data_IF_450404788186
#
_entry.id   IF_450404788186
#
_cell.length_a   1.000
_cell.length_b   1.000
_cell.length_c   1.000
_cell.angle_alpha   90.00
_cell.angle_beta   90.00
_cell.angle_gamma   90.00
#
_symmetry.space_group_name_H-M   'P 1'
#
loop_
_entity.id
_entity.type
_entity.pdbx_description
1 polymer ?
#
# COMPACT_ATOMS: atom_id res chain seq x y z
N UNK A 1 -4.45 9.92 31.10
CA UNK A 1 -5.07 9.48 29.35
C UNK A 1 -3.80 8.22 29.10
N UNK A 2 -4.90 7.25 28.02
CA UNK A 2 -4.15 6.36 27.66
C UNK A 2 -3.90 6.72 25.81
N UNK A 3 -3.30 6.08 25.29
CA UNK A 3 -2.79 6.12 24.09
C UNK A 3 -3.94 6.68 23.06
N UNK A 4 -5.11 5.72 23.10
CA UNK A 4 -6.19 5.92 22.26
C UNK A 4 -6.19 7.68 22.82
N UNK A 5 -6.79 7.81 23.73
CA UNK A 5 -7.22 9.23 24.17
C UNK A 5 -6.24 10.59 23.35
N UNK A 6 -4.89 9.81 23.84
CA UNK A 6 -3.77 10.57 23.21
C UNK A 6 -3.93 10.88 21.92
N UNK A 7 -3.58 9.81 21.04
CA UNK A 7 -4.53 9.61 18.99
C UNK A 7 -5.67 10.43 18.91
N UNK A 8 -6.46 10.77 19.61
CA UNK A 8 -7.77 11.19 19.39
C UNK A 8 -7.08 12.81 19.73
N UNK A 9 -6.83 12.99 20.87
CA UNK A 9 -6.29 14.39 20.93
C UNK A 9 -5.50 15.44 20.01
N UNK A 10 -4.58 14.27 19.59
CA UNK A 10 -3.42 14.64 18.19
C UNK A 10 -4.41 14.96 17.00
N UNK A 11 -5.03 14.25 16.69
CA UNK A 11 -5.78 13.89 15.24
C UNK A 11 -7.17 15.41 15.64
N UNK A 12 -7.77 15.52 16.84
CA UNK A 12 -8.74 16.48 17.17
C UNK A 12 -8.28 18.02 16.83
N UNK A 13 -6.74 18.22 17.21
CA UNK A 13 -5.21 19.51 17.47
C UNK A 13 -4.75 19.67 15.91
N UNK A 14 -5.36 18.62 15.13
CA UNK A 14 -4.07 18.63 13.47
C UNK A 14 -5.43 19.29 12.48
N UNK A 15 -5.05 19.97 12.05
CA UNK A 15 -6.02 20.87 10.03
C UNK A 15 -4.71 19.89 9.09
N UNK A 16 -3.46 19.59 9.15
CA UNK A 16 -3.31 18.94 7.69
C UNK A 16 -2.71 17.42 7.79
N UNK A 17 -3.40 16.83 8.02
CA UNK A 17 -2.99 15.27 8.16
C UNK A 17 -2.16 14.36 7.20
N UNK A 18 -1.27 13.59 6.70
CA UNK A 18 -0.86 12.94 6.00
C UNK A 18 -0.79 11.66 7.00
N UNK A 19 -1.67 10.45 6.17
CA UNK A 19 -1.71 9.31 6.48
C UNK A 19 -0.12 8.54 5.72
N UNK A 20 0.48 7.53 5.96
CA UNK A 20 1.62 6.64 4.98
C UNK A 20 1.63 5.71 5.58
N UNK A 21 0.97 4.73 4.58
CA UNK A 21 0.54 2.91 4.98
C UNK A 21 1.32 2.27 4.17
N UNK A 22 1.35 0.49 5.10
CA UNK A 22 1.44 -0.59 4.00
C UNK A 22 0.85 -1.49 4.44
N UNK A 23 1.32 -2.65 3.97
CA UNK A 23 0.85 -4.18 3.77
C UNK A 23 -0.05 -4.20 5.05
N UNK A 24 0.31 -4.22 6.64
CA UNK A 24 -0.38 -4.40 7.74
C UNK A 24 -1.69 -3.33 7.93
N UNK A 25 -1.58 -2.17 6.90
CA UNK A 25 -3.11 -1.42 7.06
C UNK A 25 -4.48 -2.93 6.33
N UNK A 26 -4.01 -3.47 5.59
CA UNK A 26 -4.75 -4.59 4.64
C UNK A 26 -5.06 -5.58 5.36
N UNK A 27 -4.18 -6.12 6.30
CA UNK A 27 -4.12 -7.39 6.95
C UNK A 27 -5.68 -7.73 7.67
N UNK A 28 -6.50 -7.00 7.89
CA UNK A 28 -7.64 -7.06 8.64
C UNK A 28 -8.82 -6.59 8.13
N UNK A 29 -8.23 -6.78 6.33
CA UNK A 29 -9.01 -7.07 5.18
C UNK A 29 -9.17 -8.61 4.54
N UNK A 30 -8.42 -9.76 5.39
CA UNK A 30 -8.03 -10.69 4.82
C UNK A 30 -7.12 -10.82 3.99
N UNK A 31 -5.81 -9.54 3.65
CA UNK A 31 -4.93 -9.15 2.57
C UNK A 31 -3.62 -9.59 3.45
N UNK A 32 -2.69 -10.60 3.15
CA UNK A 32 -1.47 -10.89 4.23
C UNK A 32 -0.38 -9.95 3.61
N UNK A 33 0.08 -9.48 4.66
CA UNK A 33 1.19 -8.71 4.20
C UNK A 33 2.45 -9.42 3.96
N UNK A 34 3.60 -8.80 3.71
CA UNK A 34 4.58 -9.75 2.98
C UNK A 34 5.70 -10.36 3.89
N UNK A 35 5.68 -9.63 5.28
CA UNK A 35 6.62 -10.16 6.20
C UNK A 35 6.84 -10.98 7.19
N UNK A 36 5.32 -10.78 7.76
CA UNK A 36 5.04 -11.38 9.07
C UNK A 36 4.93 -12.92 8.76
N UNK A 37 4.68 -13.64 9.89
CA UNK A 37 4.83 -15.05 9.86
C UNK A 37 4.12 -15.89 9.13
N UNK A 38 2.99 -14.79 8.57
CA UNK A 38 1.92 -15.52 7.78
C UNK A 38 1.61 -14.70 6.61
N UNK A 39 2.85 -13.65 6.62
CA UNK A 39 2.72 -12.98 5.16
C UNK A 39 3.42 -13.96 3.92
N UNK A 40 3.34 -13.08 2.87
CA UNK A 40 3.85 -13.84 1.23
C UNK A 40 4.94 -14.11 1.40
N UNK A 41 5.77 -13.76 2.39
CA UNK A 41 7.60 -14.29 1.99
C UNK A 41 7.75 -15.19 2.82
N UNK A 42 6.89 -15.45 3.14
CA UNK A 42 6.93 -17.31 4.24
C UNK A 42 6.21 -18.47 3.81
N UNK A 43 5.68 -18.11 2.99
CA UNK A 43 5.11 -18.97 1.62
C UNK A 43 6.30 -20.15 1.07
N UNK A 44 6.19 -21.58 1.46
CA UNK A 44 7.45 -22.51 1.13
C UNK A 44 6.37 -22.45 -0.07
N UNK A 45 7.70 -22.22 -1.16
CA UNK A 45 7.35 -22.71 -2.79
C UNK A 45 8.47 -23.77 -3.04
N UNK A 46 7.89 -24.50 -3.97
CA UNK A 46 8.57 -25.92 -4.17
C UNK A 46 9.63 -25.44 -5.09
N UNK A 47 9.97 -24.31 -5.49
CA UNK A 47 10.94 -23.52 -6.73
C UNK A 47 12.01 -22.81 -5.90
N UNK A 48 12.92 -22.78 -7.16
CA UNK A 48 14.42 -22.12 -6.43
C UNK A 48 14.20 -20.78 -6.30
N UNK A 49 13.08 -19.98 -6.21
CA UNK A 49 13.09 -18.66 -6.46
C UNK A 49 12.46 -17.37 -4.77
N UNK A 50 12.86 -17.39 -4.70
CA UNK A 50 12.31 -16.03 -3.17
C UNK A 50 11.04 -15.96 -3.41
N UNK A 51 10.10 -15.22 -3.15
CA UNK A 51 8.68 -14.61 -3.25
C UNK A 51 9.06 -12.92 -3.90
N UNK A 52 10.55 -12.07 -3.60
CA UNK A 52 10.86 -10.83 -4.19
C UNK A 52 11.06 -11.19 -5.69
N UNK A 53 12.20 -12.23 -5.45
CA UNK A 53 12.52 -12.78 -7.16
C UNK A 53 11.12 -12.96 -7.85
N UNK A 54 9.79 -13.51 -7.53
CA UNK A 54 9.06 -13.92 -8.22
C UNK A 54 8.22 -12.80 -8.75
N UNK A 55 8.45 -11.69 -8.12
CA UNK A 55 7.52 -10.62 -8.38
C UNK A 55 8.69 -9.21 -8.79
N UNK A 56 9.42 -9.32 -9.52
CA UNK A 56 10.70 -8.98 -10.16
C UNK A 56 10.58 -8.50 -11.19
N UNK A 57 11.24 -7.43 -12.28
CA UNK A 57 11.15 -7.49 -13.67
C UNK A 57 11.60 -8.17 -14.11
N UNK A 58 13.00 -8.89 -13.87
CA UNK A 58 13.68 -9.93 -14.59
C UNK A 58 12.39 -11.58 -14.78
N UNK A 59 11.66 -12.08 -13.56
CA UNK A 59 10.85 -12.60 -13.91
C UNK A 59 9.62 -12.46 -14.39
N UNK A 60 9.32 -11.88 -14.28
CA UNK A 60 8.03 -11.17 -15.79
C UNK A 60 8.61 -11.55 -17.61
N UNK A 61 10.26 -10.76 -17.56
CA UNK A 61 10.65 -10.73 -18.89
C UNK A 61 10.97 -12.59 -19.04
N UNK A 62 12.08 -13.36 -18.43
CA UNK A 62 12.26 -14.52 -18.36
C UNK A 62 11.02 -15.45 -18.28
N UNK A 63 10.59 -15.52 -17.06
CA UNK A 63 9.86 -16.72 -16.44
C UNK A 63 8.46 -15.93 -16.93
N UNK A 64 7.39 -15.38 -17.40
CA UNK A 64 6.17 -14.61 -17.44
C UNK A 64 5.19 -15.57 -16.69
N UNK A 65 5.13 -17.46 -17.10
CA UNK A 65 4.11 -18.36 -16.74
C UNK A 65 4.22 -18.36 -15.01
N UNK A 66 5.58 -18.30 -14.35
CA UNK A 66 5.90 -17.89 -13.33
C UNK A 66 5.38 -16.98 -12.43
N UNK A 67 5.64 -15.73 -12.70
CA UNK A 67 5.16 -14.47 -12.65
C UNK A 67 3.96 -14.54 -12.16
N UNK A 68 3.02 -14.15 -13.42
CA UNK A 68 1.52 -14.31 -13.30
C UNK A 68 1.23 -15.23 -12.54
N UNK A 69 1.78 -16.56 -12.38
CA UNK A 69 1.08 -17.67 -11.55
C UNK A 69 1.29 -17.36 -9.84
N UNK A 70 2.03 -16.74 -9.84
CA UNK A 70 2.30 -16.67 -8.44
C UNK A 70 1.44 -15.01 -7.99
N UNK A 71 1.83 -13.97 -9.40
CA UNK A 71 1.21 -12.58 -9.06
C UNK A 71 -0.16 -12.81 -8.88
N UNK A 72 -1.27 -14.06 -9.59
CA UNK A 72 -2.84 -13.88 -9.32
C UNK A 72 -3.20 -13.82 -7.91
N UNK A 73 -2.64 -15.87 -7.43
CA UNK A 73 -2.67 -16.28 -6.25
C UNK A 73 -2.61 -15.73 -5.17
N UNK A 74 -0.83 -14.50 -5.09
CA UNK A 74 -1.14 -14.18 -3.93
C UNK A 74 -0.63 -12.50 -4.10
N UNK A 75 -1.38 -12.23 -4.98
CA UNK A 75 -1.10 -10.39 -5.00
C UNK A 75 -2.56 -9.94 -5.19
N UNK A 76 -3.54 -10.61 -5.43
CA UNK A 76 -4.79 -10.19 -6.07
C UNK A 76 -5.80 -10.99 -5.40
N UNK A 77 -6.50 -9.78 -4.33
CA UNK A 77 -8.06 -10.42 -3.63
C UNK A 77 -9.04 -9.94 -3.54
N UNK A 78 -9.70 -9.91 -5.14
CA UNK A 78 -11.01 -9.73 -5.45
C UNK A 78 -12.33 -9.21 -4.23
N UNK A 79 -12.32 -10.43 -3.29
CA UNK A 79 -13.46 -10.71 -2.14
C UNK A 79 -12.76 -9.77 -0.87
N UNK A 80 -11.84 -8.79 -0.82
CA UNK A 80 -11.03 -8.33 0.04
C UNK A 80 -12.49 -7.21 0.01
N UNK A 81 -12.75 -6.70 1.69
CA UNK A 81 -13.46 -4.97 1.79
C UNK A 81 -12.24 -4.27 2.85
N UNK A 82 -12.76 -2.92 2.72
CA UNK A 82 -12.63 -1.93 3.26
C UNK A 82 -12.65 -2.68 5.01
N UNK A 83 -11.28 -2.65 5.87
CA UNK A 83 -11.50 -2.44 7.13
C UNK A 83 -11.56 -0.85 7.97
N UNK A 84 -12.04 -1.05 9.10
CA UNK A 84 -11.97 0.42 10.03
C UNK A 84 -10.88 1.65 10.26
N UNK A 85 -10.00 0.66 9.70
CA UNK A 85 -8.79 1.89 9.15
C UNK A 85 -9.00 2.61 7.85
N UNK A 86 -9.56 2.52 6.82
CA UNK A 86 -10.06 2.79 5.47
C UNK A 86 -10.97 3.79 5.54
N UNK A 87 -11.95 2.90 6.20
CA UNK A 87 -13.15 3.90 6.65
C UNK A 87 -13.00 5.52 7.41
N UNK A 88 -12.12 5.45 8.42
CA UNK A 88 -11.76 6.51 8.95
C UNK A 88 -11.08 7.14 8.49
N UNK A 89 -9.82 6.68 7.88
CA UNK A 89 -8.98 7.42 6.88
C UNK A 89 -9.71 8.55 5.84
N UNK A 90 -10.70 7.94 5.19
CA UNK A 90 -11.64 8.60 3.94
C UNK A 90 -12.43 9.34 4.99
N UNK A 91 -12.91 9.34 6.33
CA UNK A 91 -14.42 10.33 7.27
C UNK A 91 -13.20 11.46 7.33
N UNK A 92 -11.96 11.46 8.35
CA UNK A 92 -11.34 12.36 7.93
C UNK A 92 -10.81 13.37 6.89
N UNK A 93 -10.68 12.96 5.47
CA UNK A 93 -10.38 13.17 4.68
C UNK A 93 -11.84 13.77 4.01
N UNK A 94 -12.76 13.44 4.34
CA UNK A 94 -14.56 14.52 4.28
C UNK A 94 -14.36 15.65 4.78
N UNK A 95 -14.04 15.26 6.23
CA UNK A 95 -14.01 16.23 7.13
C UNK A 95 -13.04 17.33 7.13
N UNK A 96 -12.21 17.28 5.93
CA UNK A 96 -10.65 18.20 5.94
C UNK A 96 -9.75 18.18 6.13
N UNK A 97 -9.69 17.30 7.32
CA UNK A 97 -8.48 16.61 8.17
C UNK A 97 -7.18 16.38 7.92
N UNK A 98 -7.78 15.29 6.48
CA UNK A 98 -6.98 14.33 6.22
C UNK A 98 -6.62 14.57 4.81
N UNK A 99 -5.38 15.00 4.29
CA UNK A 99 -4.69 15.68 2.76
C UNK A 99 -3.99 14.80 2.20
N UNK A 100 -3.82 13.64 2.26
CA UNK A 100 -3.19 12.22 1.15
C UNK A 100 -2.95 11.19 2.15
N UNK A 101 -3.58 10.34 1.71
CA UNK A 101 -2.94 8.65 2.13
C UNK A 101 -1.65 8.62 1.08
N UNK A 102 -1.41 7.99 1.71
CA UNK A 102 0.48 7.32 0.56
C UNK A 102 0.68 6.31 1.27
N UNK A 103 0.14 5.24 0.50
CA UNK A 103 0.41 4.10 0.60
C UNK A 103 1.19 2.98 0.05
N UNK A 104 1.71 2.23 0.10
CA UNK A 104 2.92 1.18 -0.47
C UNK A 104 2.08 0.29 -0.97
N UNK A 105 0.82 -0.41 -0.70
CA UNK A 105 -0.10 -1.20 -1.42
C UNK A 105 -1.17 -0.73 -2.67
N UNK A 106 -1.06 -2.19 -3.24
CA UNK A 106 -1.57 -2.20 -4.56
C UNK A 106 -2.68 -2.62 -4.54
N UNK A 107 -3.38 -2.84 -3.47
CA UNK A 107 -5.13 -3.03 -3.13
C UNK A 107 -5.89 -1.57 -3.52
N UNK A 108 -6.91 -1.39 -3.90
CA UNK A 108 -7.69 -0.33 -3.79
C UNK A 108 -8.98 -0.15 -2.72
N UNK A 109 -8.66 -0.52 -1.56
CA UNK A 109 -9.13 -0.74 0.05
C UNK A 109 -9.35 0.57 0.06
N UNK A 110 -8.57 1.40 0.33
CA UNK A 110 -8.55 3.32 0.17
C UNK A 110 -9.61 3.90 -0.20
N UNK A 111 -9.47 3.40 -1.74
CA UNK A 111 -10.87 3.99 -2.71
C UNK A 111 -12.07 3.55 -2.96
N UNK A 112 -12.06 2.43 -2.42
CA UNK A 112 -13.13 1.38 -2.01
C UNK A 112 -14.13 2.34 -0.40
N UNK A 113 -13.84 2.21 0.37
CA UNK A 113 -13.31 3.04 1.97
C UNK A 113 -14.08 4.69 1.10
N UNK A 114 -13.91 5.45 0.45
CA UNK A 114 -14.45 6.35 -0.34
C UNK A 114 -13.26 7.73 -0.06
N UNK A 115 -12.10 7.27 0.16
CA UNK A 115 -10.68 8.17 0.42
C UNK A 115 -10.78 9.11 -1.24
N UNK A 116 -10.53 9.69 -1.88
CA UNK A 116 -9.79 10.58 -3.08
C UNK A 116 -8.92 10.85 -3.05
N UNK A 117 -7.85 11.20 -2.51
CA UNK A 117 -6.33 11.61 -2.38
C UNK A 117 -5.68 10.46 -2.31
N UNK A 118 -5.73 9.64 -2.98
CA UNK A 118 -4.61 8.56 -2.27
C UNK A 118 -3.48 8.30 -3.62
N UNK A 119 -2.14 8.13 -2.89
CA UNK A 119 -0.94 8.20 -3.34
C UNK A 119 -0.37 6.45 -3.66
N UNK A 120 -0.49 6.36 -4.84
CA UNK A 120 0.14 4.41 -4.82
C UNK A 120 1.09 4.23 -4.83
N UNK A 121 2.54 4.35 -3.88
CA UNK A 121 3.72 4.57 -4.81
C UNK A 121 4.01 3.13 -5.26
N UNK A 122 3.66 2.08 -5.47
CA UNK A 122 3.65 1.27 -6.19
C UNK A 122 2.69 0.84 -7.07
N UNK A 123 2.10 1.20 -7.50
CA UNK A 123 1.09 1.27 -8.10
C UNK A 123 -0.39 0.43 -7.95
N UNK A 124 -1.79 -0.06 -9.00
CA UNK A 124 -2.32 -0.86 -8.50
C UNK A 124 -2.78 -2.02 -9.26
N UNK A 125 -3.64 -2.77 -8.71
CA UNK A 125 -3.99 -4.28 -9.05
C UNK A 125 -4.89 -3.47 -10.23
N UNK A 126 -5.83 -2.87 -10.08
CA UNK A 126 -6.71 -2.24 -11.23
C UNK A 126 -6.51 -1.79 -12.11
N UNK A 127 -5.29 -1.58 -12.66
CA UNK A 127 -4.95 -1.16 -13.92
C UNK A 127 -3.89 -1.82 -14.62
N UNK A 128 -3.81 -2.26 -15.81
CA UNK A 128 -2.95 -2.99 -16.37
C UNK A 128 -3.07 -2.82 -18.30
N UNK A 129 -1.68 -2.58 -18.89
CA UNK A 129 -1.28 -2.12 -19.57
C UNK A 129 -0.34 -3.21 -20.87
N UNK A 130 -1.20 -3.15 -21.86
CA UNK A 130 -0.45 -3.67 -23.16
C UNK A 130 0.67 -3.14 -23.37
N UNK A 131 1.95 -4.26 -23.56
CA UNK A 131 3.33 -3.69 -23.65
C UNK A 131 3.68 -2.76 -25.03
N UNK A 132 2.72 -3.42 -25.84
CA UNK A 132 2.98 -3.10 -27.39
C UNK A 132 2.12 -2.26 -28.39
N UNK A 133 1.13 -2.08 -27.39
CA UNK A 133 -0.42 -1.38 -27.99
C UNK A 133 -0.64 -0.07 -27.13
N UNK A 134 -0.37 0.05 -25.90
CA UNK A 134 -0.53 0.87 -25.08
C UNK A 134 -2.08 0.54 -24.62
N UNK A 135 -2.74 -0.51 -24.94
CA UNK A 135 -4.36 -0.61 -24.40
C UNK A 135 -4.44 -0.84 -23.24
N UNK A 136 -5.00 -0.21 -22.50
CA UNK A 136 -5.94 -0.04 -20.94
C UNK A 136 -6.47 -1.62 -20.59
N UNK A 137 -6.56 -2.33 -19.73
CA UNK A 137 -7.44 -2.94 -18.82
C UNK A 137 -7.86 -3.17 -17.76
N UNK A 138 -9.06 -3.29 -16.98
CA UNK A 138 -9.42 -3.13 -15.72
C UNK A 138 -8.77 -4.66 -15.44
N UNK A 139 -9.10 -5.06 -13.84
CA UNK A 139 -9.02 -6.13 -12.95
C UNK A 139 -9.46 -7.49 -13.52
N UNK A 140 -10.46 -7.01 -13.81
CA UNK A 140 -11.69 -8.43 -14.11
C UNK A 140 -11.48 -8.59 -15.64
N UNK A 141 -10.96 -7.76 -16.83
CA UNK A 141 -10.69 -8.19 -18.04
C UNK A 141 -9.01 -8.74 -18.16
N UNK A 142 -8.27 -8.58 -17.13
CA UNK A 142 -6.77 -8.88 -17.05
C UNK A 142 -6.78 -10.08 -16.49
N UNK A 143 -8.51 -10.63 -15.66
CA UNK A 143 -8.48 -12.05 -15.16
C UNK A 143 -8.57 -12.90 -16.06
N UNK A 144 -9.57 -11.83 -17.14
CA UNK A 144 -10.28 -13.33 -18.02
C UNK A 144 -9.09 -14.16 -18.55
N UNK A 145 -8.45 -12.91 -19.34
CA UNK A 145 -6.86 -12.76 -20.36
C UNK A 145 -6.03 -13.74 -19.79
N UNK A 146 -5.86 -13.61 -18.52
CA UNK A 146 -4.93 -14.48 -17.79
C UNK A 146 -4.49 -16.22 -17.93
N UNK A 147 -4.67 -16.76 -18.82
CA UNK A 147 -4.50 -18.14 -18.93
C UNK A 147 -2.85 -18.82 -19.58
N UNK A 148 -2.04 -19.00 -18.84
CA UNK A 148 -1.33 -18.66 -17.47
C UNK A 148 -1.09 -17.24 -18.13
N UNK A 149 0.00 -16.65 -18.88
CA UNK A 149 -0.01 -14.94 -19.71
C UNK A 149 -0.99 -14.32 -20.41
N UNK A 150 -1.44 -12.82 -19.75
CA UNK A 150 -2.45 -12.21 -20.37
C UNK A 150 -2.01 -11.91 -21.35
N UNK A 151 -2.68 -12.08 -22.63
CA UNK A 151 -2.39 -11.51 -24.33
C UNK A 151 -3.24 -10.51 -24.67
N UNK A 152 -3.21 -9.80 -25.29
CA UNK A 152 -3.98 -8.48 -26.00
C UNK A 152 -4.52 -9.26 -27.07
N UNK A 153 -6.02 -9.05 -26.65
CA UNK A 153 -6.75 -9.88 -28.28
C UNK A 153 -6.55 -8.85 -29.24
N UNK A 154 -6.26 -7.19 -29.39
CA UNK A 154 -6.13 -6.66 -30.62
C UNK A 154 -4.61 -7.03 -31.50
N UNK A 155 -3.38 -7.11 -30.41
CA UNK A 155 -2.21 -7.26 -30.95
C UNK A 155 -1.39 -7.85 -30.65
N UNK A 156 -1.59 -8.97 -29.67
CA UNK A 156 -1.51 -10.07 -28.84
C UNK A 156 0.00 -9.63 -27.95
N UNK A 157 0.14 -8.63 -27.72
CA UNK A 157 1.20 -8.41 -26.80
C UNK A 157 0.51 -8.48 -25.36
N UNK A 158 1.65 -8.67 -24.57
CA UNK A 158 1.88 -8.93 -23.09
C UNK A 158 1.24 -8.45 -22.19
N UNK A 159 -0.03 -8.23 -21.46
CA UNK A 159 -0.81 -7.35 -20.70
C UNK A 159 0.14 -7.13 -19.17
N UNK A 160 1.17 -6.17 -18.90
CA UNK A 160 1.93 -6.07 -17.61
C UNK A 160 0.40 -5.81 -16.84
N UNK A 161 0.26 -6.07 -15.30
CA UNK A 161 -0.44 -5.06 -14.42
C UNK A 161 0.65 -3.79 -13.99
N UNK A 162 0.16 -2.41 -13.92
CA UNK A 162 0.43 -1.28 -13.49
C UNK A 162 1.05 -1.50 -11.93
N UNK A 163 1.47 -2.10 -11.50
CA UNK A 163 2.55 -2.37 -10.45
C UNK A 163 3.87 -2.31 -10.61
N UNK A 164 4.46 -1.39 -9.53
CA UNK A 164 5.89 -1.43 -9.38
C UNK A 164 7.00 -2.51 -9.13
N UNK A 165 6.76 -3.28 -9.86
CA UNK A 165 8.28 -4.77 -9.75
C UNK A 165 9.28 -4.31 -8.75
N UNK A 166 9.89 -5.27 -8.41
CA UNK A 166 11.15 -5.28 -8.00
C UNK A 166 12.41 -5.16 -8.89
N UNK A 167 13.40 -4.31 -9.04
CA UNK A 167 13.70 -3.70 -10.20
C UNK A 167 13.72 -2.89 -10.73
N UNK A 168 11.91 -1.85 -10.74
CA UNK A 168 11.50 -1.12 -11.42
C UNK A 168 11.63 0.09 -10.44
N UNK A 169 11.76 1.22 -11.17
CA UNK A 169 11.76 2.42 -10.21
C UNK A 169 10.19 3.27 -10.13
N UNK A 170 10.12 3.90 -8.57
CA UNK A 170 8.75 4.26 -8.50
C UNK A 170 8.42 5.36 -9.64
N UNK A 171 7.05 5.72 -9.63
CA UNK A 171 6.48 6.88 -10.55
C UNK A 171 6.92 8.02 -9.71
N UNK A 172 8.06 8.93 -10.47
CA UNK A 172 8.05 10.28 -9.64
C UNK A 172 7.28 10.87 -9.45
N UNK A 173 6.16 11.09 -10.68
CA UNK A 173 5.51 12.03 -10.38
C UNK A 173 4.65 11.78 -8.74
N UNK A 174 3.99 10.64 -8.74
CA UNK A 174 3.40 10.27 -7.36
C UNK A 174 4.39 10.66 -6.35
N UNK A 175 5.75 10.29 -6.49
CA UNK A 175 6.89 10.50 -5.14
C UNK A 175 6.64 11.74 -4.97
N UNK A 176 7.09 12.62 -5.51
CA UNK A 176 7.20 14.14 -5.76
C UNK A 176 5.54 14.64 -4.89
N UNK A 177 4.95 14.20 -5.53
CA UNK A 177 3.07 14.82 -5.12
C UNK A 177 3.36 14.36 -3.04
N UNK A 178 3.84 13.19 -3.27
CA UNK A 178 3.97 12.61 -1.46
C UNK A 178 4.73 13.15 -0.77
N UNK A 179 6.05 14.17 -1.14
CA UNK A 179 6.45 14.80 -1.19
C UNK A 179 6.38 16.13 -0.66
N UNK A 180 5.53 16.57 -1.43
CA UNK A 180 4.71 17.82 -1.25
C UNK A 180 3.60 17.22 -0.10
N UNK A 181 2.85 16.79 0.02
CA UNK A 181 1.91 16.33 1.07
C UNK A 181 2.36 16.35 2.46
N UNK A 182 3.75 15.95 2.45
CA UNK A 182 4.78 15.45 4.14
C UNK A 182 5.48 16.92 4.30
N UNK A 183 5.66 17.67 3.36
CA UNK A 183 6.38 19.04 3.79
C UNK A 183 5.55 19.96 4.23
N UNK A 184 3.64 19.74 3.79
CA UNK A 184 2.53 20.78 4.49
C UNK A 184 2.30 20.48 5.39
N UNK A 185 2.23 18.95 5.88
CA UNK A 185 1.57 18.32 7.46
C UNK A 185 2.41 19.24 8.19
N UNK A 186 0.90 18.79 9.04
CA UNK A 186 1.52 19.23 10.81
C UNK A 186 1.46 18.30 11.48
N UNK A 187 0.93 16.72 11.43
CA UNK A 187 0.85 16.10 11.77
C UNK A 187 0.75 14.35 10.32
N UNK A 188 1.95 13.12 11.05
CA UNK A 188 1.59 12.42 10.10
C UNK A 188 1.75 11.01 10.83
N UNK A 189 0.62 9.90 10.79
CA UNK A 189 0.58 8.67 10.81
C UNK A 189 0.99 8.01 9.82
N UNK A 190 1.45 7.21 10.62
CA UNK A 190 2.37 6.21 10.25
C UNK A 190 1.60 4.67 10.62
N UNK A 191 1.64 4.28 9.83
CA UNK A 191 0.70 2.50 9.91
C UNK A 191 0.63 1.52 8.90
N UNK A 192 0.74 0.30 10.21
CA UNK A 192 1.12 -1.08 9.02
C UNK A 192 2.06 -1.28 8.38
N UNK A 193 3.23 -0.74 8.40
CA UNK A 193 4.56 -1.17 7.95
C UNK A 193 5.37 -1.13 8.33
N UNK A 194 6.57 -1.73 8.00
CA UNK A 194 8.10 -1.97 8.48
C UNK A 194 8.95 -1.34 8.01
N UNK A 195 8.30 -0.22 7.15
CA UNK A 195 9.82 1.30 6.42
C UNK A 195 11.16 0.17 6.73
N UNK A 196 11.12 -0.88 6.07
CA UNK A 196 12.73 -1.24 5.27
C UNK A 196 12.27 -1.45 3.70
N UNK A 197 11.52 -0.62 2.92
CA UNK A 197 10.60 -0.99 1.53
C UNK A 197 11.18 0.13 0.85
N UNK A 198 12.58 0.66 0.37
CA UNK A 198 13.33 1.97 -0.21
C UNK A 198 13.08 1.49 -1.69
N UNK A 199 12.75 2.70 -2.30
CA UNK A 199 12.55 4.40 -1.22
C UNK A 199 11.95 4.64 -1.17
N UNK A 200 10.96 4.42 -0.90
CA UNK A 200 9.05 4.83 -0.30
C UNK A 200 9.44 5.00 1.21
N UNK A 201 10.14 4.39 1.85
CA UNK A 201 10.67 4.10 3.47
C UNK A 201 11.29 6.04 3.41
N UNK A 202 11.87 6.22 2.70
CA UNK A 202 12.70 7.50 2.94
C UNK A 202 11.78 8.96 2.71
N UNK A 203 10.78 8.56 2.35
CA UNK A 203 9.60 9.47 2.17
C UNK A 203 9.32 10.02 3.60
N UNK A 204 9.02 9.30 4.57
CA UNK A 204 9.14 10.11 5.93
C UNK A 204 9.87 11.14 6.52
N UNK A 205 11.25 11.16 6.06
CA UNK A 205 12.35 12.42 6.34
C UNK A 205 11.73 13.26 5.86
N UNK A 206 11.09 13.52 4.83
CA UNK A 206 10.36 15.11 4.72
C UNK A 206 9.56 15.75 5.32
N UNK A 207 8.91 14.51 6.23
CA UNK A 207 7.92 15.50 7.18
C UNK A 207 8.86 16.19 8.35
N UNK A 208 7.91 17.10 8.61
CA UNK A 208 8.55 18.30 8.96
C UNK A 208 7.57 18.42 10.71
N UNK A 209 6.52 18.57 10.39
CA UNK A 209 5.37 19.02 10.91
C UNK A 209 5.67 18.29 12.79
N UNK A 210 4.83 18.32 13.43
CA UNK A 210 4.97 19.02 15.16
C UNK A 210 4.78 17.17 15.55
N UNK A 211 3.66 16.63 14.65
CA UNK A 211 3.18 15.35 15.29
C UNK A 211 3.67 13.94 14.58
N UNK A 212 4.54 13.36 15.05
CA UNK A 212 4.99 12.01 14.36
C UNK A 212 3.92 10.98 15.32
N UNK A 213 3.09 10.32 14.83
CA UNK A 213 2.04 8.93 15.26
C UNK A 213 2.85 7.63 14.65
N UNK A 214 2.98 6.89 15.24
CA UNK A 214 3.18 5.49 14.80
C UNK A 214 2.49 4.11 15.21
N UNK A 215 1.14 3.78 14.57
CA UNK A 215 0.60 2.62 14.76
C UNK A 215 1.04 0.99 13.81
N UNK A 216 1.83 -0.01 14.61
CA UNK A 216 2.41 -1.12 13.74
C UNK A 216 2.69 -2.42 14.86
N UNK A 217 2.24 -3.28 14.72
CA UNK A 217 1.92 -4.72 15.82
C UNK A 217 3.57 -4.95 16.37
N UNK A 218 4.64 -4.37 15.40
CA UNK A 218 6.00 -4.70 15.56
C UNK A 218 6.68 -3.43 15.85
N UNK A 219 7.74 -3.41 16.33
CA UNK A 219 9.03 -2.47 16.69
C UNK A 219 9.29 -2.16 15.42
N UNK A 220 9.40 -0.81 15.01
CA UNK A 220 10.00 -0.38 14.13
C UNK A 220 11.52 0.27 14.61
N UNK A 221 11.85 0.97 13.14
CA UNK A 221 13.41 1.69 13.50
C UNK A 221 13.12 3.11 13.91
N UNK A 222 11.92 3.73 13.69
CA UNK A 222 10.74 5.00 14.07
C UNK A 222 10.42 5.53 15.34
N UNK A 223 10.13 4.11 15.89
CA UNK A 223 9.57 4.40 17.35
C UNK A 223 10.39 5.34 18.78
N UNK A 224 11.75 5.49 17.92
CA UNK A 224 12.24 6.57 19.26
C UNK A 224 11.80 7.73 18.81
N UNK A 225 11.87 8.40 17.02
CA UNK A 225 11.03 9.52 17.02
C UNK A 225 9.94 10.01 16.84
N UNK A 226 8.71 8.80 17.23
CA UNK A 226 7.33 9.53 17.19
C UNK A 226 6.78 9.95 18.56
N UNK A 227 5.89 11.01 18.40
CA UNK A 227 5.70 11.09 19.69
C UNK A 227 4.57 10.48 20.12
N UNK A 228 3.89 9.56 19.70
CA UNK A 228 3.24 8.42 20.12
C UNK A 228 3.28 7.10 19.44
N UNK A 229 3.71 5.74 20.00
CA UNK A 229 3.99 4.80 19.67
C UNK A 229 2.53 4.16 19.64
N UNK A 230 1.81 3.35 18.86
CA UNK A 230 0.75 1.99 19.48
C UNK A 230 0.78 1.02 18.91
N UNK A 231 1.61 0.01 19.83
CA UNK A 231 1.26 -1.40 19.29
C UNK A 231 0.33 -2.61 18.99
N UNK A 232 -0.48 -1.81 18.01
CA UNK A 232 -1.57 -2.48 17.89
C UNK A 232 -1.75 -2.93 16.40
N UNK A 233 -3.10 -3.44 16.40
CA UNK A 233 -3.86 -3.72 14.24
C UNK A 233 -4.25 -2.30 14.37
N UNK A 234 -3.83 -1.72 13.46
CA UNK A 234 -4.31 -0.42 12.54
C UNK A 234 -5.83 -0.07 12.79
N UNK A 235 -6.71 -1.42 12.44
CA UNK A 235 -8.09 -1.02 11.95
C UNK A 235 -8.62 -0.61 13.52
N UNK A 236 -8.22 -1.76 14.69
CA UNK A 236 -8.71 -2.29 15.91
C UNK A 236 -8.38 -0.45 16.30
N UNK A 237 -7.30 -0.04 16.34
CA UNK A 237 -6.98 1.08 17.40
C UNK A 237 -7.83 2.47 16.33
N UNK A 238 -8.00 2.36 15.22
CA UNK A 238 -8.85 3.27 14.07
C UNK A 238 -10.61 3.42 14.49
N UNK A 239 -10.90 1.92 15.03
CA UNK A 239 -12.31 1.66 15.58
C UNK A 239 -12.63 2.46 16.97
N UNK A 240 -11.72 2.57 17.70
CA UNK A 240 -11.70 3.35 19.13
C UNK A 240 -12.11 4.62 19.17
N UNK A 241 -11.79 5.45 18.09
CA UNK A 241 -11.72 6.95 17.31
C UNK A 241 -12.94 7.37 17.16
N UNK A 242 -13.07 8.35 17.68
CA UNK A 242 -14.62 9.24 17.13
C UNK A 242 -14.27 10.20 15.77
#
# INVERSE_FOLDING_TARGET
>A
MNEIEKLQEIIDNSNKIVFFGGAGVSTESGIPDFRSANGVYSIKLDRHFSPEQLISHTMYLKYPEEFYDFYKKHLIYTDAEPNPAHYYLAELEKKGKLTAVITQNIDSLHEMAGSRKVLKLHGSVDKNTCMSCGKKYGLDEFLKLCNPVPHCPDCNGIIKPDVTLYEESLDMTVFEEAIYHLTQADTLIIGGTSLVVYPAASLIQYFRGKNLVLINKSVTSQDNYANLVIHDSIGKVFSQLK
#
